data_IF_264577705099
#
_entry.id   IF_264577705099
#
_cell.length_a   1.000
_cell.length_b   1.000
_cell.length_c   1.000
_cell.angle_alpha   90.00
_cell.angle_beta   90.00
_cell.angle_gamma   90.00
#
_symmetry.space_group_name_H-M   'P 1'
#
loop_
_entity.id
_entity.type
_entity.pdbx_description
1 polymer ?
#
# COMPACT_ATOMS: atom_id res chain seq x y z
N UNK A 1 14.70 -5.25 2.39
CA UNK A 1 14.53 -4.13 3.41
C UNK A 1 13.32 -3.47 3.58
N UNK A 2 12.17 -3.38 4.96
CA UNK A 2 11.44 -2.46 4.79
C UNK A 2 11.88 -1.23 5.32
N UNK A 3 11.44 0.12 4.50
CA UNK A 3 11.42 1.28 4.92
C UNK A 3 10.82 1.74 5.71
N UNK A 4 11.17 2.42 6.87
CA UNK A 4 10.95 2.93 8.12
C UNK A 4 9.17 3.85 8.06
N UNK A 5 8.62 3.56 7.47
CA UNK A 5 7.23 3.77 7.41
C UNK A 5 6.48 3.99 8.36
N UNK A 6 6.32 3.63 9.38
CA UNK A 6 5.71 3.83 10.76
C UNK A 6 6.58 5.25 11.43
N UNK A 7 7.93 4.99 11.39
CA UNK A 7 8.56 6.37 12.07
C UNK A 7 8.13 7.74 11.09
N UNK A 8 7.70 7.50 9.81
CA UNK A 8 7.23 8.84 9.33
C UNK A 8 6.01 8.82 8.86
N UNK A 9 4.88 7.86 9.77
CA UNK A 9 3.82 7.53 9.35
C UNK A 9 2.99 8.83 10.25
N UNK A 10 3.37 9.70 11.23
CA UNK A 10 2.82 10.67 12.04
C UNK A 10 2.81 11.68 10.68
N UNK A 11 4.20 12.16 10.58
CA UNK A 11 4.25 13.26 9.43
C UNK A 11 3.95 13.22 8.03
N UNK A 12 3.29 12.43 7.80
CA UNK A 12 2.60 11.76 6.50
C UNK A 12 1.28 11.84 6.47
N UNK A 13 0.68 11.49 8.02
CA UNK A 13 -0.83 11.79 8.50
C UNK A 13 -0.77 13.34 8.42
N UNK A 14 -0.54 13.96 8.80
CA UNK A 14 -0.31 15.47 9.56
C UNK A 14 -0.05 16.17 7.82
N UNK A 15 0.54 16.06 7.15
CA UNK A 15 0.77 16.51 5.73
C UNK A 15 -0.41 16.31 4.70
N UNK A 16 -0.77 15.38 4.71
CA UNK A 16 -1.92 14.65 3.68
C UNK A 16 -3.18 15.18 4.18
N UNK A 17 -3.50 14.80 5.57
CA UNK A 17 -4.91 15.14 6.45
C UNK A 17 -4.80 16.26 6.60
N UNK A 18 -4.50 17.16 7.74
CA UNK A 18 -4.32 18.02 8.62
C UNK A 18 -3.73 19.14 7.76
N UNK A 19 -2.87 18.96 6.15
CA UNK A 19 -2.48 20.47 5.62
C UNK A 19 -3.10 20.18 4.27
N UNK A 20 -3.76 18.86 3.92
CA UNK A 20 -4.58 18.44 3.00
C UNK A 20 -3.64 18.25 2.00
N UNK A 21 -1.97 18.14 1.85
CA UNK A 21 -1.08 18.49 0.69
C UNK A 21 -1.51 17.15 -0.61
N UNK A 22 -0.65 17.24 -1.10
CA UNK A 22 -0.78 16.18 -2.71
C UNK A 22 0.19 15.44 -2.09
N UNK A 23 -0.33 14.04 -2.92
CA UNK A 23 0.77 13.04 -2.61
C UNK A 23 1.66 13.24 -2.97
N UNK A 24 2.11 14.15 -4.10
CA UNK A 24 3.71 14.21 -4.71
C UNK A 24 4.38 15.74 -3.55
N UNK A 25 3.65 16.62 -2.76
CA UNK A 25 3.60 16.89 -2.34
C UNK A 25 4.56 16.62 -1.06
N UNK A 26 3.43 15.80 -0.50
CA UNK A 26 4.28 14.71 0.76
C UNK A 26 5.73 14.08 0.23
N UNK A 27 5.93 13.29 -0.86
CA UNK A 27 6.71 12.83 -1.49
C UNK A 27 8.08 13.67 -1.59
N UNK A 28 7.59 14.93 -2.06
CA UNK A 28 8.87 15.94 -2.15
C UNK A 28 9.60 16.88 -1.00
N UNK A 29 8.52 16.72 0.58
CA UNK A 29 8.84 17.15 1.61
C UNK A 29 9.49 16.50 2.50
N UNK A 30 9.38 14.60 2.11
CA UNK A 30 9.76 13.21 2.65
C UNK A 30 11.50 12.95 2.39
N UNK A 31 11.37 13.49 1.11
CA UNK A 31 12.60 13.66 0.14
C UNK A 31 13.70 14.32 0.04
N UNK A 32 13.10 15.65 0.48
CA UNK A 32 14.31 16.60 0.70
C UNK A 32 14.20 16.54 2.54
N UNK A 33 13.65 16.54 3.55
CA UNK A 33 13.70 16.22 4.90
C UNK A 33 14.38 14.88 5.11
N UNK A 34 14.08 13.75 5.02
CA UNK A 34 14.60 12.56 5.10
C UNK A 34 15.31 11.80 4.50
N UNK A 35 15.79 12.16 2.77
CA UNK A 35 15.75 11.60 2.39
C UNK A 35 15.09 10.33 1.52
N UNK A 36 13.88 10.39 1.91
CA UNK A 36 13.13 9.25 1.85
C UNK A 36 12.33 9.09 0.48
N UNK A 37 13.25 8.82 -0.49
CA UNK A 37 12.84 8.74 -2.24
C UNK A 37 11.77 7.10 -2.12
N UNK A 38 10.71 7.55 -1.66
CA UNK A 38 9.23 6.29 -2.07
C UNK A 38 8.18 6.82 -3.30
N UNK A 39 7.83 5.60 -4.00
CA UNK A 39 7.65 5.47 -5.18
C UNK A 39 5.70 6.32 -4.85
N UNK A 40 5.29 7.08 -5.37
CA UNK A 40 3.82 7.92 -5.28
C UNK A 40 2.88 6.41 -4.64
N UNK A 41 3.08 5.42 -5.78
CA UNK A 41 1.99 4.02 -5.41
C UNK A 41 2.12 3.44 -4.18
N UNK A 42 3.44 3.27 -3.49
CA UNK A 42 3.86 2.82 -2.16
C UNK A 42 3.56 3.53 -1.45
N UNK A 43 3.16 5.12 -1.41
CA UNK A 43 2.88 6.27 -0.65
C UNK A 43 1.16 5.94 -0.13
N UNK A 44 0.34 5.65 -1.71
CA UNK A 44 -0.91 4.84 -2.09
C UNK A 44 -1.10 4.04 -1.29
N UNK A 45 -0.60 2.75 -1.29
CA UNK A 45 -0.51 1.03 -0.99
C UNK A 45 -0.76 1.58 0.74
N UNK A 46 0.35 2.46 1.20
CA UNK A 46 0.54 3.10 2.81
C UNK A 46 -0.83 3.64 3.66
N UNK A 47 -0.94 4.84 2.68
CA UNK A 47 -2.07 5.54 3.47
C UNK A 47 -3.59 4.25 3.55
N UNK A 48 -3.49 3.70 2.41
CA UNK A 48 -4.60 2.58 2.07
C UNK A 48 -4.44 1.29 3.49
N UNK A 49 -3.46 1.13 3.42
CA UNK A 49 -2.88 0.17 4.84
C UNK A 49 -3.06 0.67 6.27
N UNK A 50 -3.09 2.17 6.06
CA UNK A 50 -3.46 2.89 7.67
C UNK A 50 -4.87 3.53 7.81
N UNK A 51 -5.97 3.05 6.31
CA UNK A 51 -7.39 3.93 6.49
C UNK A 51 -7.50 4.89 6.48
N UNK A 52 -6.01 6.07 5.71
CA UNK A 52 -6.41 7.73 5.99
C UNK A 52 -7.04 7.82 4.60
N UNK A 53 -8.16 7.99 5.11
CA UNK A 53 -9.08 8.33 3.61
C UNK A 53 -9.57 10.06 4.59
N UNK A 54 -9.08 10.73 3.11
CA UNK A 54 -9.09 12.26 3.31
C UNK A 54 -10.72 12.88 3.04
N UNK A 55 -11.76 12.15 3.17
CA UNK A 55 -13.26 12.92 3.31
C UNK A 55 -13.73 12.59 4.54
N UNK A 56 -14.49 13.80 5.31
CA UNK A 56 -15.14 13.38 6.26
C UNK A 56 -16.50 13.10 6.32
N UNK A 57 -16.76 11.90 5.48
CA UNK A 57 -18.26 11.56 5.51
C UNK A 57 -18.39 10.19 6.37
N UNK A 58 -19.34 10.13 7.28
CA UNK A 58 -18.98 9.08 8.06
C UNK A 58 -19.66 8.14 7.11
N UNK A 59 -18.81 7.19 6.52
CA UNK A 59 -19.02 5.86 6.07
C UNK A 59 -19.52 5.02 7.17
N UNK A 60 -20.88 5.10 6.20
CA UNK A 60 -21.57 3.38 6.80
C UNK A 60 -20.76 2.48 6.35
N UNK A 61 -19.84 1.63 6.83
CA UNK A 61 -19.07 0.69 6.41
C UNK A 61 -19.65 -0.61 5.54
N UNK A 62 -20.20 -0.65 4.43
CA UNK A 62 -20.54 -1.52 3.96
C UNK A 62 -19.77 -1.79 3.10
N UNK A 63 -18.59 -3.28 2.94
CA UNK A 63 -17.99 -3.71 2.46
C UNK A 63 -16.88 -3.10 1.44
N UNK A 64 -16.04 -2.94 2.31
CA UNK A 64 -14.49 -2.27 1.15
C UNK A 64 -13.49 -2.84 1.47
N UNK A 65 -13.39 -4.23 2.60
CA UNK A 65 -12.20 -5.18 1.87
C UNK A 65 -12.23 -5.85 0.33
N UNK A 66 -11.35 -5.14 -0.51
CA UNK A 66 -10.65 -5.84 -1.57
C UNK A 66 -9.46 -6.48 -1.51
N UNK A 67 -9.27 -7.81 -1.48
CA UNK A 67 -8.24 -8.28 -0.90
C UNK A 67 -7.50 -8.32 -2.04
N UNK A 68 -6.19 -7.36 -1.61
CA UNK A 68 -4.83 -7.42 -2.66
C UNK A 68 -4.26 -9.22 -2.76
N UNK A 69 -4.45 -8.98 -3.81
CA UNK A 69 -4.15 -10.82 -4.16
C UNK A 69 -2.51 -10.48 -4.11
N UNK A 70 -1.89 -11.34 -2.60
CA UNK A 70 -0.68 -11.44 -1.95
C UNK A 70 -0.07 -12.27 -2.81
N UNK A 71 1.23 -11.46 -3.50
CA UNK A 71 3.03 -11.61 -3.91
C UNK A 71 2.85 -13.33 -2.89
N UNK A 72 2.17 -14.44 -3.71
CA UNK A 72 2.52 -15.62 -3.31
C UNK A 72 4.22 -16.23 -3.56
N UNK A 73 4.79 -16.15 -2.38
CA UNK A 73 6.02 -16.88 -1.83
C UNK A 73 6.09 -18.34 -2.25
N UNK A 74 6.95 -18.76 -3.22
CA UNK A 74 7.08 -20.36 -2.98
C UNK A 74 6.64 -21.43 -1.98
N UNK A 75 5.82 -22.29 -2.29
CA UNK A 75 6.14 -23.79 -1.87
C UNK A 75 5.54 -24.81 -2.89
N UNK A 76 5.72 -25.89 -2.95
CA UNK A 76 4.83 -27.02 -3.24
C UNK A 76 3.62 -27.06 -4.03
N UNK A 77 3.74 -27.86 -5.23
CA UNK A 77 3.86 -29.40 -5.20
C UNK A 77 4.23 -30.21 -6.67
N UNK A 78 5.23 -30.86 -6.66
CA UNK A 78 5.12 -32.26 -7.69
C UNK A 78 3.61 -33.24 -7.60
N UNK A 79 3.40 -32.85 -8.86
CA UNK A 79 1.88 -33.81 -8.75
C UNK A 79 1.82 -33.76 -10.28
N UNK A 80 2.19 -33.74 -11.23
CA UNK A 80 2.22 -33.94 -12.68
C UNK A 80 1.46 -34.91 -13.23
N UNK A 81 0.52 -34.94 -13.12
CA UNK A 81 -0.72 -36.53 -13.44
C UNK A 81 -0.46 -36.77 -14.92
N UNK A 82 0.15 -37.92 -15.15
CA UNK A 82 0.18 -39.01 -16.27
C UNK A 82 -1.45 -38.94 -16.48
N UNK A 83 -1.44 -38.96 -17.62
CA UNK A 83 -2.97 -39.23 -18.81
C UNK A 83 -3.01 -38.86 -19.98
N UNK A 84 -3.02 -39.78 -20.67
CA UNK A 84 -2.95 -39.87 -22.50
C UNK A 84 -4.41 -39.99 -22.68
N UNK A 85 -5.13 -39.74 -23.95
CA UNK A 85 -4.19 -40.26 -25.62
C UNK A 85 -5.15 -39.02 -26.33
N UNK A 86 -4.84 -39.19 -27.28
CA UNK A 86 -5.16 -39.71 -28.80
C UNK A 86 -4.16 -39.36 -29.97
N UNK A 87 -4.31 -39.84 -31.03
CA UNK A 87 -4.64 -41.38 -31.40
C UNK A 87 -3.49 -42.04 -32.02
#
# INVERSE_FOLDING_TARGET
MAKDWERYKTEIKTLYITNGKSLDDVRRILKGRHNFDASIRAFRMKLEDWGMKKNKVPVVVGNQTRPRPGRSLLTANLWRQNLTPPL
#
